data_IF_746651849614
#
_entry.id   IF_746651849614
#
_cell.length_a   1.000
_cell.length_b   1.000
_cell.length_c   1.000
_cell.angle_alpha   90.00
_cell.angle_beta   90.00
_cell.angle_gamma   90.00
#
_symmetry.space_group_name_H-M   'P 1'
#
loop_
_entity.id
_entity.type
_entity.pdbx_description
1 polymer ?
#
# COMPACT_ATOMS: atom_id res chain seq x y z
N UNK A 1 26.91 40.28 37.49
CA UNK A 1 26.18 38.63 36.85
C UNK A 1 24.62 38.43 37.29
N UNK A 2 24.03 39.15 37.68
CA UNK A 2 22.45 39.25 37.55
C UNK A 2 21.71 39.56 36.14
N UNK A 3 22.73 40.80 35.28
CA UNK A 3 22.07 41.33 34.47
C UNK A 3 21.48 39.71 33.03
N UNK A 4 22.90 39.27 33.03
CA UNK A 4 22.64 38.41 31.90
C UNK A 4 21.76 37.22 32.05
N UNK A 5 21.35 36.41 33.41
CA UNK A 5 20.18 35.79 33.23
C UNK A 5 18.61 36.49 33.32
N UNK A 6 18.47 37.41 33.40
CA UNK A 6 17.56 38.69 33.14
C UNK A 6 17.16 38.82 31.52
N UNK A 7 18.30 39.17 31.03
CA UNK A 7 18.17 39.13 29.56
C UNK A 7 18.13 37.56 28.55
N UNK A 8 18.47 36.49 29.46
CA UNK A 8 18.41 35.15 29.25
C UNK A 8 16.38 34.83 29.03
N UNK A 9 16.24 35.15 30.19
CA UNK A 9 14.96 34.45 31.10
C UNK A 9 13.62 35.45 29.61
N UNK A 10 13.97 37.05 29.47
CA UNK A 10 13.54 37.47 29.05
C UNK A 10 13.25 36.81 27.40
N UNK A 11 14.25 36.44 26.70
CA UNK A 11 14.48 35.69 25.26
C UNK A 11 13.72 34.39 25.02
N UNK A 12 13.43 34.07 26.51
CA UNK A 12 13.08 32.53 26.36
C UNK A 12 11.93 32.78 26.61
N UNK A 13 11.40 33.70 27.54
CA UNK A 13 9.91 33.80 27.70
C UNK A 13 9.38 34.90 26.41
N UNK A 14 9.83 35.36 25.24
CA UNK A 14 9.37 35.98 24.25
C UNK A 14 9.42 35.30 22.99
N UNK A 15 10.50 34.00 23.27
CA UNK A 15 10.26 32.47 22.10
C UNK A 15 8.92 31.69 22.59
N UNK A 16 8.94 31.45 23.72
CA UNK A 16 7.56 30.89 24.52
C UNK A 16 6.45 31.39 24.14
N UNK A 17 6.21 32.72 24.21
CA UNK A 17 5.33 33.74 23.79
C UNK A 17 4.93 33.54 22.31
N UNK A 18 6.24 33.73 21.32
CA UNK A 18 5.82 33.74 20.16
C UNK A 18 5.40 32.12 19.70
N UNK A 19 6.23 31.04 19.99
CA UNK A 19 5.09 29.43 20.19
C UNK A 19 3.88 29.45 20.48
N UNK A 20 3.28 29.87 21.87
CA UNK A 20 2.20 29.84 22.31
C UNK A 20 1.38 31.07 20.96
N UNK A 21 1.68 32.07 20.37
CA UNK A 21 1.19 32.74 19.82
C UNK A 21 0.86 31.91 18.37
N UNK A 22 1.64 31.08 17.93
CA UNK A 22 1.67 30.99 16.29
C UNK A 22 0.73 29.26 17.01
N UNK A 23 1.34 28.18 17.62
CA UNK A 23 0.34 27.76 18.30
C UNK A 23 -1.38 27.79 18.46
N UNK A 24 -1.48 29.14 19.00
CA UNK A 24 -2.56 29.75 18.78
C UNK A 24 -3.55 30.38 17.77
N UNK A 25 -2.96 30.76 16.97
CA UNK A 25 -2.95 31.18 15.75
C UNK A 25 -3.29 30.27 14.49
N UNK A 26 -2.06 29.02 14.95
CA UNK A 26 -2.91 28.05 13.93
C UNK A 26 -4.02 27.28 14.62
N UNK A 27 -4.72 26.93 15.94
CA UNK A 27 -5.69 26.86 16.43
C UNK A 27 -7.10 27.28 15.76
N UNK A 28 -6.66 28.76 15.44
CA UNK A 28 -7.77 29.35 14.99
C UNK A 28 -8.06 30.12 13.31
N UNK A 29 -7.16 29.32 12.65
CA UNK A 29 -6.96 29.17 11.08
C UNK A 29 -8.47 28.47 10.71
N UNK A 30 -8.98 29.08 9.14
CA UNK A 30 -10.15 28.66 8.23
C UNK A 30 -9.70 27.19 8.09
N UNK A 31 -10.57 26.58 7.81
CA UNK A 31 -9.96 25.28 7.82
C UNK A 31 -11.12 24.13 6.82
N UNK A 32 -11.94 24.93 6.46
CA UNK A 32 -12.77 24.86 5.48
C UNK A 32 -13.48 25.97 4.74
N UNK A 33 -13.35 26.09 3.14
CA UNK A 33 -14.15 27.12 2.78
C UNK A 33 -14.52 26.75 1.69
N UNK A 34 -15.95 27.31 1.50
CA UNK A 34 -17.03 27.00 0.30
C UNK A 34 -17.83 25.45 0.69
N UNK A 35 -17.74 25.24 1.99
CA UNK A 35 -18.38 23.88 1.95
C UNK A 35 -18.82 24.10 3.53
N UNK A 36 -19.97 23.02 3.43
CA UNK A 36 -20.63 23.03 4.86
C UNK A 36 -20.63 21.73 5.70
N UNK A 37 -20.13 21.42 6.59
CA UNK A 37 -20.00 20.16 7.77
C UNK A 37 -21.17 20.23 8.23
N UNK A 38 -21.51 19.17 7.85
CA UNK A 38 -22.42 18.72 9.23
C UNK A 38 -22.74 16.80 9.61
N UNK A 39 -22.53 16.71 10.67
CA UNK A 39 -21.58 15.80 11.73
C UNK A 39 -20.22 15.26 10.53
N UNK A 40 -20.60 14.36 10.14
CA UNK A 40 -19.77 13.25 9.16
C UNK A 40 -19.60 13.92 7.47
N UNK A 41 -20.78 14.64 7.19
CA UNK A 41 -20.83 14.46 5.95
C UNK A 41 -20.45 16.22 5.37
N UNK A 42 -19.33 16.19 4.89
CA UNK A 42 -19.21 17.66 4.33
C UNK A 42 -19.86 17.98 2.99
N UNK A 43 -20.19 19.12 2.41
CA UNK A 43 -21.07 19.38 1.02
C UNK A 43 -20.47 20.91 0.55
N UNK A 44 -19.92 20.32 -0.80
CA UNK A 44 -19.94 21.59 -1.52
C UNK A 44 -20.99 22.52 -1.06
N UNK A 45 -20.71 24.27 -1.26
CA UNK A 45 -21.64 25.21 -1.08
C UNK A 45 -20.87 26.53 -2.31
N UNK A 46 -20.00 26.72 -3.04
CA UNK A 46 -19.82 27.76 -3.77
C UNK A 46 -20.07 27.60 -5.16
N UNK A 47 -19.67 28.28 -6.09
CA UNK A 47 -20.32 28.52 -7.47
C UNK A 47 -19.18 27.61 -8.33
N UNK A 48 -19.85 27.40 -9.28
CA UNK A 48 -19.48 26.62 -10.26
C UNK A 48 -18.14 26.55 -10.62
N UNK A 49 -16.97 27.60 -10.42
CA UNK A 49 -15.74 28.07 -11.04
C UNK A 49 -15.15 27.88 -9.79
N UNK A 50 -15.54 28.12 -8.43
CA UNK A 50 -14.39 27.97 -7.22
C UNK A 50 -14.30 26.66 -7.04
N UNK A 51 -13.59 26.18 -5.65
CA UNK A 51 -13.06 25.35 -5.27
C UNK A 51 -13.02 25.75 -3.95
N UNK A 52 -13.82 24.44 -3.22
CA UNK A 52 -13.79 24.15 -2.06
C UNK A 52 -12.89 23.14 -1.31
N UNK A 53 -12.48 23.41 -0.55
CA UNK A 53 -10.98 22.38 0.56
C UNK A 53 -11.31 22.72 1.97
N UNK A 54 -11.34 21.40 2.78
CA UNK A 54 -11.17 21.52 3.95
C UNK A 54 -10.13 20.14 4.50
N UNK A 55 -9.60 20.74 5.34
CA UNK A 55 -8.21 20.31 6.23
C UNK A 55 -9.00 19.40 6.84
N UNK A 56 -8.57 18.24 7.67
CA UNK A 56 -8.95 17.80 8.80
C UNK A 56 -8.14 18.18 10.06
N UNK A 57 -8.78 18.07 11.48
CA UNK A 57 -8.38 18.52 12.26
C UNK A 57 -7.06 18.50 12.97
N UNK A 58 -6.53 17.22 12.66
CA UNK A 58 -5.00 15.88 13.16
C UNK A 58 -4.99 14.99 11.82
N UNK A 59 -3.19 15.51 11.88
CA UNK A 59 -2.68 14.61 10.71
C UNK A 59 -2.91 13.44 11.11
N UNK A 60 -2.71 12.57 9.74
CA UNK A 60 -2.05 11.07 10.14
C UNK A 60 -0.68 11.08 11.19
N UNK A 61 -0.80 9.73 11.85
CA UNK A 61 0.24 9.64 12.65
C UNK A 61 0.65 8.00 12.87
N UNK A 62 1.43 7.71 13.62
CA UNK A 62 1.83 5.75 13.30
C UNK A 62 0.49 5.35 14.18
N UNK A 63 -0.48 6.19 14.94
CA UNK A 63 -1.57 5.31 15.47
C UNK A 63 -2.73 5.42 14.32
N UNK A 64 -2.97 6.55 13.16
CA UNK A 64 -3.91 7.01 12.81
C UNK A 64 -3.69 7.33 11.51
N UNK A 65 -3.36 6.02 10.66
CA UNK A 65 -2.44 6.22 9.20
C UNK A 65 -3.21 5.71 8.21
N UNK A 66 -4.85 5.85 8.46
CA UNK A 66 -5.63 5.79 6.95
C UNK A 66 -6.82 6.18 7.01
N UNK A 67 -7.64 7.11 6.28
CA UNK A 67 -8.63 7.88 6.83
C UNK A 67 -9.47 7.28 5.54
N UNK A 68 -11.12 7.18 5.71
CA UNK A 68 -11.60 7.13 4.18
C UNK A 68 -13.01 8.00 3.96
N UNK A 69 -13.19 7.84 3.04
CA UNK A 69 -14.09 9.09 2.36
C UNK A 69 -15.39 8.37 1.01
N UNK A 70 -16.42 8.60 1.76
CA UNK A 70 -17.22 7.91 0.71
C UNK A 70 -18.07 9.29 -0.12
N UNK A 71 -18.30 9.01 -0.95
CA UNK A 71 -18.77 9.90 -2.15
C UNK A 71 -20.69 9.67 -2.14
N UNK A 72 -21.40 10.46 -1.29
CA UNK A 72 -22.99 10.27 -1.28
C UNK A 72 -23.41 11.23 -2.47
N UNK A 73 -22.65 12.34 -2.85
CA UNK A 73 -23.37 12.79 -4.12
C UNK A 73 -22.14 13.03 -5.50
N UNK A 74 -21.99 13.25 -6.36
CA UNK A 74 -20.90 13.49 -6.55
C UNK A 74 -20.97 14.78 -7.39
N UNK A 75 -21.95 15.60 -7.22
CA UNK A 75 -22.63 16.91 -7.91
C UNK A 75 -22.60 16.96 -9.52
N UNK A 76 -22.59 17.79 -9.95
CA UNK A 76 -22.52 18.08 -11.95
C UNK A 76 -21.06 18.04 -12.06
N UNK A 77 -20.08 18.28 -11.41
CA UNK A 77 -18.78 18.19 -12.36
C UNK A 77 -18.35 16.88 -11.33
N UNK A 78 -18.69 16.36 -10.69
CA UNK A 78 -17.92 15.20 -9.75
C UNK A 78 -16.44 15.16 -9.53
N UNK A 79 -16.06 16.51 -9.58
CA UNK A 79 -14.35 16.87 -8.86
C UNK A 79 -14.35 17.16 -7.75
N UNK A 80 -14.11 15.77 -6.77
CA UNK A 80 -13.81 15.78 -5.65
C UNK A 80 -12.47 14.84 -5.70
N UNK A 81 -11.66 15.74 -4.80
CA UNK A 81 -10.69 15.43 -4.52
C UNK A 81 -10.02 14.30 -3.07
N UNK A 82 -9.42 13.71 -2.73
CA UNK A 82 -9.37 13.31 -1.34
C UNK A 82 -7.40 12.69 -1.14
N UNK A 83 -6.87 13.35 0.02
CA UNK A 83 -5.65 13.43 -0.15
C UNK A 83 -5.28 13.85 1.19
N UNK A 84 -3.70 13.98 0.87
CA UNK A 84 -2.74 14.68 2.46
C UNK A 84 -2.18 16.12 1.89
N UNK A 85 -2.06 16.77 2.61
CA UNK A 85 -1.76 18.33 2.45
C UNK A 85 -1.10 18.99 3.91
N UNK A 86 -0.36 19.71 3.49
CA UNK A 86 0.42 20.41 4.43
C UNK A 86 -0.83 21.28 5.87
N UNK A 87 -0.55 21.47 6.86
CA UNK A 87 -1.70 22.26 7.57
C UNK A 87 -1.63 23.87 6.86
N UNK A 88 -0.58 24.03 6.43
CA UNK A 88 -1.32 25.55 5.63
C UNK A 88 -1.41 25.61 4.25
N UNK A 89 -2.35 24.51 4.05
CA UNK A 89 -3.04 24.83 2.64
C UNK A 89 -3.81 25.61 2.51
N UNK A 90 -3.86 26.61 1.17
CA UNK A 90 -4.37 26.90 0.53
C UNK A 90 -5.93 26.43 0.34
N UNK A 91 -7.16 26.78 0.93
CA UNK A 91 -8.33 26.27 0.76
C UNK A 91 -9.11 26.47 -0.06
N UNK A 92 -8.25 27.22 -1.52
CA UNK A 92 -9.44 27.42 -2.86
C UNK A 92 -8.79 26.69 -3.83
N UNK A 93 -7.52 25.72 -3.43
CA UNK A 93 -7.01 24.85 -4.65
C UNK A 93 -7.50 23.42 -4.29
N UNK A 94 -7.84 22.32 -4.92
CA UNK A 94 -7.84 21.04 -4.57
C UNK A 94 -6.57 20.59 -3.80
N UNK A 95 -6.67 19.47 -3.38
CA UNK A 95 -5.78 18.91 -2.55
C UNK A 95 -4.61 18.10 -3.76
N UNK A 96 -3.42 17.89 -3.78
CA UNK A 96 -2.70 17.21 -4.65
C UNK A 96 -2.15 18.59 -5.83
N UNK A 97 -3.05 20.01 -6.42
CA UNK A 97 -2.14 20.94 -7.05
C UNK A 97 -1.40 22.22 -6.70
N UNK A 98 -1.41 21.83 -5.34
CA UNK A 98 0.02 22.99 -4.39
C UNK A 98 1.25 22.13 -4.06
N UNK A 99 2.36 22.31 -3.85
CA UNK A 99 3.64 21.35 -3.54
C UNK A 99 3.43 20.76 -2.23
N UNK A 100 4.33 19.87 -1.61
CA UNK A 100 3.85 18.59 -0.80
C UNK A 100 2.72 18.46 -0.23
N UNK A 101 1.55 18.36 -1.44
CA UNK A 101 0.50 17.69 -1.00
C UNK A 101 0.02 16.55 -2.56
N UNK A 102 -0.58 15.54 -1.99
CA UNK A 102 -0.79 14.32 -2.81
C UNK A 102 -2.14 13.86 -2.86
N UNK A 103 -2.79 14.12 -3.76
CA UNK A 103 -4.42 13.29 -4.02
C UNK A 103 -4.73 12.56 -4.81
N UNK A 104 -5.87 11.83 -4.81
CA UNK A 104 -6.43 11.11 -5.84
C UNK A 104 -7.71 11.73 -6.75
N UNK A 105 -7.74 12.39 -7.67
CA UNK A 105 -9.19 12.79 -7.90
C UNK A 105 -10.19 11.77 -8.83
N UNK A 106 -11.79 11.90 -8.07
CA UNK A 106 -12.39 10.92 -8.04
C UNK A 106 -13.24 11.25 -9.60
N UNK A 107 -13.14 12.64 -10.09
CA UNK A 107 -13.67 12.67 -12.20
C UNK A 107 -13.03 12.15 -12.73
N UNK A 108 -11.35 12.24 -12.52
CA UNK A 108 -10.82 11.36 -14.26
C UNK A 108 -9.94 10.13 -12.86
N UNK A 109 -9.96 9.91 -12.18
CA UNK A 109 -8.97 8.62 -11.63
C UNK A 109 -7.71 9.05 -11.46
N UNK A 110 -7.00 10.46 -11.51
CA UNK A 110 -5.71 10.64 -11.66
C UNK A 110 -4.89 11.23 -10.14
N UNK A 111 -4.10 10.48 -10.06
CA UNK A 111 -3.15 11.06 -8.95
C UNK A 111 -2.61 12.31 -9.21
N UNK A 112 -2.82 13.28 -8.32
CA UNK A 112 -1.90 15.02 -8.31
C UNK A 112 -1.14 14.63 -7.20
N UNK A 113 0.57 15.48 -7.67
CA UNK A 113 1.28 15.36 -6.47
C UNK A 113 2.33 16.54 -6.79
N UNK A 114 1.67 17.57 -5.72
CA UNK A 114 1.78 18.94 -6.09
C UNK A 114 2.45 19.52 -7.45
N UNK A 115 1.35 19.59 -8.28
CA UNK A 115 0.82 19.54 -9.48
C UNK A 115 -0.59 19.54 -9.96
N UNK A 116 -0.53 20.74 -11.46
CA UNK A 116 -1.89 20.56 -11.28
C UNK A 116 -2.27 19.76 -12.62
N UNK A 117 -1.26 19.11 -13.19
CA UNK A 117 -0.94 17.78 -14.33
C UNK A 117 -1.03 16.39 -13.61
N UNK A 118 -2.22 15.91 -13.31
CA UNK A 118 -2.58 14.73 -12.85
C UNK A 118 -1.90 13.30 -13.68
N UNK A 119 -1.40 12.47 -13.23
CA UNK A 119 -0.96 11.01 -13.80
C UNK A 119 -2.61 10.38 -13.84
N UNK A 120 -2.27 9.26 -14.70
CA UNK A 120 -3.50 8.48 -14.54
C UNK A 120 -3.13 7.17 -13.24
N UNK A 121 -3.82 7.30 -12.16
CA UNK A 121 -3.61 6.27 -11.27
C UNK A 121 -4.86 5.56 -10.78
N UNK A 122 -5.89 5.70 -11.10
CA UNK A 122 -7.14 4.66 -10.66
C UNK A 122 -8.00 5.15 -11.77
N UNK A 123 -9.20 4.18 -11.75
CA UNK A 123 -10.86 4.68 -12.26
C UNK A 123 -10.92 5.79 -11.37
N UNK A 124 -12.62 6.19 -12.60
CA UNK A 124 -12.99 7.43 -12.01
C UNK A 124 -13.75 6.96 -10.70
N UNK A 125 -14.12 7.60 -9.64
CA UNK A 125 -15.10 7.27 -8.63
C UNK A 125 -16.83 7.56 -9.03
N UNK A 126 -18.03 6.63 -8.78
CA UNK A 126 -19.24 7.49 -8.78
C UNK A 126 -19.89 7.24 -7.55
N UNK A 127 -20.95 7.53 -7.31
CA UNK A 127 -21.95 7.89 -6.00
C UNK A 127 -21.76 6.46 -4.90
N UNK A 128 -21.32 6.29 -4.03
CA UNK A 128 -21.17 4.66 -3.20
C UNK A 128 -19.70 4.73 -2.88
N UNK A 129 -18.84 5.24 -4.26
CA UNK A 129 -17.54 4.69 -3.99
C UNK A 129 -17.09 5.23 -2.59
N UNK A 130 -16.07 4.47 -1.80
CA UNK A 130 -15.00 4.86 -0.87
C UNK A 130 -13.49 5.33 -1.05
N UNK A 131 -13.24 5.86 -1.21
CA UNK A 131 -11.97 6.44 -1.53
C UNK A 131 -10.86 6.85 0.06
N UNK A 132 -9.92 5.45 0.00
CA UNK A 132 -9.23 5.74 1.29
C UNK A 132 -7.71 6.37 0.94
N UNK A 133 -7.38 6.95 2.29
CA UNK A 133 -6.10 7.67 2.03
C UNK A 133 -5.33 6.92 3.47
N UNK A 134 -3.72 6.46 2.76
CA UNK A 134 -3.06 6.31 3.86
C UNK A 134 -1.57 6.36 4.04
N UNK A 135 -0.67 6.58 4.95
CA UNK A 135 0.55 6.10 5.04
C UNK A 135 1.52 4.98 5.19
N UNK A 136 2.12 4.21 4.80
CA UNK A 136 2.49 3.36 4.83
C UNK A 136 3.74 3.45 6.44
N UNK A 137 4.28 2.73 7.11
CA UNK A 137 5.03 2.67 7.95
C UNK A 137 6.20 3.61 7.30
N UNK A 138 7.10 4.45 8.23
CA UNK A 138 8.65 4.71 7.84
C UNK A 138 9.43 3.93 7.41
N UNK A 139 10.32 3.38 5.95
CA UNK A 139 11.00 2.84 5.74
C UNK A 139 12.25 3.80 6.54
N UNK A 140 13.25 2.80 6.54
CA UNK A 140 14.63 3.07 7.47
C UNK A 140 15.09 4.42 6.58
N UNK A 141 14.99 4.48 5.03
CA UNK A 141 15.48 6.01 4.26
C UNK A 141 14.56 7.24 4.94
N UNK A 142 13.55 6.80 5.79
CA UNK A 142 12.99 8.27 6.87
C UNK A 142 11.88 8.76 4.95
N UNK A 143 11.36 7.91 4.22
CA UNK A 143 10.36 8.77 3.01
C UNK A 143 9.31 7.82 3.57
N UNK A 144 7.95 8.72 3.40
CA UNK A 144 7.02 8.40 3.60
C UNK A 144 5.79 8.18 2.82
N UNK A 145 5.77 6.92 2.35
CA UNK A 145 4.63 6.26 0.88
C UNK A 145 3.44 6.47 1.57
N UNK A 146 2.87 7.41 0.51
CA UNK A 146 0.93 7.36 0.53
C UNK A 146 0.66 6.55 -0.49
N UNK A 147 -0.39 5.96 -0.32
CA UNK A 147 -1.16 4.75 -0.46
C UNK A 147 -3.03 5.26 -0.83
N UNK A 148 -3.34 5.27 -2.12
CA UNK A 148 -4.77 4.71 -1.84
C UNK A 148 -5.57 4.08 -2.00
N UNK A 149 -6.92 3.68 -1.78
CA UNK A 149 -7.71 2.28 -1.93
C UNK A 149 -8.78 3.21 -2.63
N UNK A 150 -9.68 2.56 -3.28
CA UNK A 150 -10.76 2.71 -3.68
C UNK A 150 -11.96 1.28 -3.42
N UNK A 151 -12.57 1.50 -2.80
CA UNK A 151 -13.60 0.46 -2.07
C UNK A 151 -13.11 -0.33 -1.41
N UNK A 152 -11.88 -0.25 -0.17
CA UNK A 152 -11.00 -1.09 0.05
C UNK A 152 -9.63 -1.69 -0.37
N UNK A 153 -10.26 -1.38 -1.83
CA UNK A 153 -8.69 -2.29 -2.56
C UNK A 153 -7.81 -1.42 -2.67
N UNK A 154 -6.38 -1.38 -2.71
CA UNK A 154 -5.25 -1.04 -2.75
C UNK A 154 -5.01 -0.72 -4.55
N UNK A 155 -4.48 -0.04 -4.74
CA UNK A 155 -3.65 0.86 -6.12
C UNK A 155 -2.51 0.08 -6.25
N UNK A 156 -1.68 -0.29 -7.03
CA UNK A 156 -0.05 -0.87 -7.04
C UNK A 156 0.03 -0.16 -8.70
N UNK A 157 1.06 0.18 -8.67
CA UNK A 157 1.37 0.46 -10.25
C UNK A 157 3.27 0.31 -9.98
N UNK A 158 3.28 0.23 -11.14
CA UNK A 158 5.28 -0.21 -11.59
C UNK A 158 6.14 0.93 -11.33
N UNK A 159 6.63 1.17 -10.98
CA UNK A 159 6.91 2.77 -10.48
C UNK A 159 9.01 2.44 -11.25
N UNK A 160 9.37 1.30 -11.34
CA UNK A 160 10.36 0.75 -11.70
C UNK A 160 11.04 1.09 -13.14
N UNK A 161 11.91 0.73 -13.70
CA UNK A 161 12.87 1.15 -15.16
C UNK A 161 12.31 0.04 -16.21
N UNK A 162 12.36 -1.54 -15.89
CA UNK A 162 11.80 -2.12 -16.09
C UNK A 162 12.68 -2.68 -17.58
N UNK A 163 14.15 -2.41 -17.58
CA UNK A 163 14.94 -2.44 -18.57
C UNK A 163 15.58 -3.59 -18.28
N UNK A 164 16.02 -4.50 -16.92
CA UNK A 164 16.31 -5.52 -16.63
C UNK A 164 15.10 -6.86 -16.14
N UNK A 165 15.52 -7.71 -16.02
CA UNK A 165 15.29 -9.13 -15.33
C UNK A 165 14.96 -9.07 -13.73
N UNK A 166 16.25 -7.90 -13.18
CA UNK A 166 16.37 -7.70 -11.88
C UNK A 166 15.51 -5.87 -11.56
N UNK A 167 14.91 -5.94 -12.39
CA UNK A 167 13.81 -4.17 -12.40
C UNK A 167 12.92 -4.60 -11.79
N UNK A 168 12.59 -5.74 -10.87
CA UNK A 168 11.23 -5.87 -10.43
C UNK A 168 10.83 -5.20 -9.29
N UNK A 169 9.42 -4.97 -9.72
CA UNK A 169 8.51 -4.32 -8.21
C UNK A 169 8.13 -5.64 -7.34
N UNK A 170 8.30 -5.65 -6.02
CA UNK A 170 7.77 -6.42 -5.30
C UNK A 170 7.00 -5.73 -4.65
N UNK A 171 5.50 -6.26 -4.48
CA UNK A 171 4.71 -5.63 -3.21
C UNK A 171 4.06 -7.30 -2.59
N UNK A 172 4.43 -7.40 -1.43
CA UNK A 172 3.88 -8.71 -0.22
C UNK A 172 3.09 -7.74 0.56
N UNK A 173 1.97 -8.48 1.16
CA UNK A 173 1.30 -8.48 1.94
C UNK A 173 2.28 -8.71 3.48
N UNK A 174 1.42 -8.03 3.95
CA UNK A 174 2.00 -7.89 6.18
C UNK A 174 1.40 -8.65 6.94
N UNK A 175 0.80 -10.01 6.28
CA UNK A 175 -0.05 -10.97 7.16
C UNK A 175 0.20 -12.20 6.21
N UNK A 176 0.45 -13.28 6.45
CA UNK A 176 0.03 -14.57 5.63
C UNK A 176 -1.16 -14.52 5.40
N UNK A 177 -1.56 -15.36 4.62
CA UNK A 177 -3.02 -16.24 4.33
C UNK A 177 -3.29 -17.09 5.56
N UNK A 178 -4.19 -17.30 5.94
CA UNK A 178 -4.73 -18.16 7.44
C UNK A 178 -5.86 -18.62 6.83
N UNK A 179 -6.27 -19.66 7.71
CA UNK A 179 -8.10 -20.46 7.88
C UNK A 179 -9.17 -19.27 7.06
N UNK A 180 -8.79 -18.50 8.37
CA UNK A 180 -9.85 -17.16 8.13
C UNK A 180 -9.91 -15.76 6.83
N UNK A 181 -8.50 -15.42 5.93
CA UNK A 181 -8.10 -15.19 5.34
C UNK A 181 -6.93 -16.04 4.25
N UNK A 182 -7.47 -16.98 3.30
CA UNK A 182 -7.09 -17.74 2.43
C UNK A 182 -7.37 -17.63 1.31
N UNK A 183 -7.37 -16.61 0.46
CA UNK A 183 -7.97 -16.02 -0.77
C UNK A 183 -7.77 -14.34 -0.71
N UNK A 184 -7.00 -14.31 -2.24
CA UNK A 184 -7.17 -12.56 -2.14
C UNK A 184 -7.07 -12.65 -3.58
N UNK A 185 -7.34 -11.51 -4.68
CA UNK A 185 -7.83 -11.47 -6.32
C UNK A 185 -6.53 -9.94 -6.40
N UNK A 186 -6.52 -10.04 -7.22
CA UNK A 186 -6.23 -8.53 -8.11
C UNK A 186 -6.89 -8.47 -9.70
N UNK A 187 -6.62 -7.26 -9.71
CA UNK A 187 -7.36 -6.54 -11.33
C UNK A 187 -6.80 -6.16 -12.05
N UNK A 188 -6.29 -6.84 -13.24
CA UNK A 188 -5.33 -5.80 -14.19
C UNK A 188 -5.83 -4.61 -14.70
N UNK A 189 -5.67 -3.55 -14.09
CA UNK A 189 -6.02 -2.29 -14.44
C UNK A 189 -5.18 -1.62 -15.66
N UNK A 190 -4.02 -1.93 -15.97
CA UNK A 190 -3.59 -1.46 -17.03
C UNK A 190 -2.52 -2.59 -17.26
N UNK A 191 -2.00 -3.32 -18.04
CA UNK A 191 -1.15 -4.59 -18.40
C UNK A 191 0.10 -3.38 -18.71
N UNK A 192 0.52 -2.54 -18.57
CA UNK A 192 1.61 -1.67 -19.51
C UNK A 192 2.16 -2.61 -20.39
N UNK A 193 3.53 -2.20 -21.01
CA UNK A 193 3.97 -2.91 -22.24
C UNK A 193 4.22 -3.92 -22.29
N UNK A 194 4.65 -5.03 -21.67
CA UNK A 194 4.03 -6.02 -21.34
C UNK A 194 3.75 -7.42 -20.31
N UNK A 195 2.81 -6.58 -19.84
CA UNK A 195 1.49 -7.35 -18.66
C UNK A 195 2.97 -8.29 -17.68
N UNK A 196 3.82 -8.14 -17.25
CA UNK A 196 4.73 -9.43 -16.53
C UNK A 196 4.11 -8.94 -15.72
N UNK A 197 3.39 -8.50 -15.06
CA UNK A 197 2.14 -8.85 -13.95
C UNK A 197 2.20 -10.30 -13.24
N UNK A 198 2.61 -10.87 -12.00
CA UNK A 198 2.51 -12.28 -11.42
C UNK A 198 1.93 -11.86 -9.86
N UNK A 199 0.52 -12.97 -9.80
CA UNK A 199 0.12 -13.09 -8.53
C UNK A 199 0.78 -14.30 -7.99
N UNK A 200 0.40 -14.39 -7.05
CA UNK A 200 1.00 -15.48 -6.03
C UNK A 200 1.37 -15.54 -4.58
N UNK A 201 2.22 -16.28 -4.15
CA UNK A 201 2.46 -16.65 -2.71
C UNK A 201 3.77 -16.65 -2.39
N UNK A 202 4.65 -16.08 -1.24
CA UNK A 202 6.04 -16.07 -1.01
C UNK A 202 6.18 -15.95 0.16
N UNK A 203 7.14 -16.85 0.95
CA UNK A 203 7.74 -16.72 2.41
C UNK A 203 7.99 -15.32 2.65
N UNK A 204 8.32 -15.10 3.96
CA UNK A 204 7.85 -13.50 4.89
C UNK A 204 9.94 -13.17 4.21
N UNK A 205 10.70 -13.51 4.33
CA UNK A 205 12.11 -12.72 3.43
C UNK A 205 12.54 -12.94 2.01
N UNK A 206 11.60 -13.21 0.95
CA UNK A 206 11.35 -13.16 -0.06
C UNK A 206 12.12 -12.18 -0.88
N UNK A 207 13.32 -12.51 -1.87
CA UNK A 207 13.86 -11.72 -2.60
C UNK A 207 13.27 -10.74 -2.97
N UNK A 208 13.54 -9.11 -2.51
CA UNK A 208 12.67 -8.08 -3.45
C UNK A 208 13.05 -7.72 -4.57
N UNK A 209 14.42 -8.36 -5.52
CA UNK A 209 14.81 -7.89 -6.92
C UNK A 209 14.38 -9.55 -7.70
N UNK A 210 13.84 -10.39 -7.03
CA UNK A 210 12.76 -11.70 -7.72
C UNK A 210 11.54 -11.77 -7.88
N UNK A 211 11.13 -12.10 -9.58
CA UNK A 211 9.52 -12.46 -9.20
C UNK A 211 8.91 -12.93 -8.78
N UNK A 212 7.80 -13.21 -8.36
CA UNK A 212 7.06 -14.18 -7.56
C UNK A 212 7.31 -15.75 -7.96
N UNK A 213 7.39 -16.67 -7.88
CA UNK A 213 7.65 -17.58 -8.32
C UNK A 213 9.26 -18.37 -8.66
N UNK A 214 10.11 -17.47 -8.62
CA UNK A 214 11.19 -17.77 -8.99
C UNK A 214 12.22 -18.18 -8.27
N UNK A 215 12.18 -18.04 -6.75
CA UNK A 215 13.51 -18.11 -6.07
C UNK A 215 12.33 -19.18 -4.69
N UNK A 216 13.04 -20.26 -4.33
CA UNK A 216 12.58 -20.80 -3.31
C UNK A 216 11.50 -20.48 -2.25
N UNK A 217 10.73 -21.32 -2.05
CA UNK A 217 9.46 -20.92 -1.09
C UNK A 217 8.68 -19.62 -1.28
N UNK A 218 8.55 -20.18 -3.12
CA UNK A 218 7.22 -19.05 -3.54
C UNK A 218 6.84 -19.49 -4.92
N UNK A 219 5.81 -19.76 -4.92
CA UNK A 219 4.63 -20.41 -5.90
C UNK A 219 3.70 -19.12 -6.78
N UNK A 220 3.77 -18.74 -7.91
CA UNK A 220 2.89 -17.98 -8.52
C UNK A 220 2.63 -18.35 -9.94
N UNK A 221 1.29 -17.20 -10.20
CA UNK A 221 0.86 -17.61 -11.84
C UNK A 221 1.44 -15.83 -12.03
N UNK A 222 1.91 -16.61 -13.58
CA UNK A 222 2.34 -15.09 -14.00
C UNK A 222 0.66 -15.28 -15.61
N UNK A 223 0.95 -13.07 -15.45
CA UNK A 223 -0.39 -12.77 -16.51
C UNK A 223 0.58 -13.04 -18.40
N UNK A 224 1.57 -12.95 -18.03
CA UNK A 224 1.98 -12.43 -19.53
C UNK A 224 2.39 -13.39 -20.42
N UNK A 225 2.04 -15.58 -19.77
CA UNK A 225 2.53 -16.46 -20.76
C UNK A 225 1.78 -17.05 -20.05
N UNK A 226 0.68 -17.14 -18.93
CA UNK A 226 -0.01 -18.38 -18.23
C UNK A 226 0.64 -19.30 -17.64
N UNK A 227 2.35 -18.76 -17.33
CA UNK A 227 3.11 -20.18 -17.13
C UNK A 227 2.93 -19.98 -14.98
N UNK A 228 2.92 -21.37 -14.79
CA UNK A 228 2.96 -21.47 -13.07
C UNK A 228 4.76 -21.51 -12.99
N UNK A 229 5.01 -20.62 -11.49
CA UNK A 229 6.48 -20.89 -11.07
C UNK A 229 6.47 -20.81 -9.73
N UNK A 230 6.64 -21.97 -9.08
CA UNK A 230 7.16 -22.61 -8.25
C UNK A 230 8.65 -22.62 -8.14
N UNK A 231 9.12 -21.53 -7.23
CA UNK A 231 10.56 -21.82 -6.72
C UNK A 231 12.16 -21.51 -7.57
N UNK A 232 11.88 -21.35 -8.84
CA UNK A 232 12.14 -21.57 -10.08
C UNK A 232 12.04 -20.35 -11.75
N UNK A 233 13.18 -20.33 -11.68
CA UNK A 233 12.66 -19.32 -13.10
C UNK A 233 12.07 -19.89 -14.44
N UNK A 234 12.18 -20.95 -14.17
CA UNK A 234 11.04 -22.21 -15.50
C UNK A 234 9.72 -22.19 -14.74
N UNK A 235 9.42 -21.66 -15.80
CA UNK A 235 7.43 -22.11 -15.51
C UNK A 235 7.02 -23.32 -16.44
N UNK A 236 5.86 -23.77 -15.75
CA UNK A 236 5.37 -24.61 -16.19
C UNK A 236 3.76 -24.61 -16.78
N UNK A 237 3.25 -24.95 -17.83
CA UNK A 237 1.97 -24.31 -18.82
C UNK A 237 1.27 -25.04 -17.79
N UNK A 238 0.06 -23.72 -17.44
CA UNK A 238 -0.52 -23.59 -16.31
C UNK A 238 -2.05 -23.78 -16.65
N UNK A 239 -2.39 -22.38 -17.34
CA UNK A 239 -3.53 -21.04 -17.57
C UNK A 239 -3.16 -20.68 -18.89
N UNK A 240 -4.26 -20.10 -19.22
CA UNK A 240 -4.23 -18.77 -20.15
C UNK A 240 -3.43 -17.56 -19.77
N UNK A 241 -2.77 -16.74 -20.48
CA UNK A 241 -2.60 -15.35 -20.55
C UNK A 241 -3.88 -14.24 -19.72
N UNK A 242 -3.23 -13.52 -19.59
CA UNK A 242 -4.09 -12.30 -18.34
C UNK A 242 -4.39 -11.06 -19.38
N UNK A 243 -5.06 -10.28 -19.01
CA UNK A 243 -4.85 -9.18 -19.93
C UNK A 243 -6.04 -7.85 -18.97
N UNK A 244 -6.01 -6.66 -20.09
CA UNK A 244 -7.14 -5.51 -18.92
C UNK A 244 -8.12 -5.72 -18.62
N UNK A 245 -8.66 -5.77 -17.23
CA UNK A 245 -9.95 -6.22 -16.81
C UNK A 245 -9.84 -7.50 -16.45
N UNK A 246 -9.36 -8.53 -16.61
CA UNK A 246 -9.39 -9.66 -15.67
C UNK A 246 -8.52 -9.63 -14.59
N UNK A 247 -9.70 -10.43 -13.63
CA UNK A 247 -9.46 -10.78 -12.17
C UNK A 247 -8.88 -12.05 -12.19
N UNK A 248 -7.80 -11.98 -11.66
CA UNK A 248 -6.56 -13.21 -11.18
C UNK A 248 -6.69 -13.41 -9.95
N UNK A 249 -7.12 -14.80 -8.80
CA UNK A 249 -7.14 -14.63 -7.86
C UNK A 249 -6.35 -15.99 -7.33
N UNK A 250 -5.69 -15.88 -6.01
CA UNK A 250 -4.86 -16.97 -5.30
C UNK A 250 -5.09 -17.02 -4.16
N UNK A 251 -5.37 -18.66 -3.60
CA UNK A 251 -5.22 -18.94 -2.79
C UNK A 251 -4.86 -20.16 -1.82
N UNK A 252 -4.82 -20.22 -0.64
CA UNK A 252 -4.80 -21.73 -0.07
C UNK A 252 -5.81 -22.65 0.59
N UNK A 253 -6.00 -24.08 0.10
CA UNK A 253 -6.66 -25.08 0.70
C UNK A 253 -6.06 -25.53 2.15
N UNK A 254 -6.67 -25.02 3.04
CA UNK A 254 -6.24 -25.57 4.45
C UNK A 254 -7.16 -26.63 4.64
N UNK A 255 -6.23 -27.69 5.29
CA UNK A 255 -6.77 -29.00 5.41
C UNK A 255 -7.87 -28.61 6.87
N UNK A 256 -8.89 -29.73 6.95
CA UNK A 256 -9.86 -28.86 8.23
C UNK A 256 -8.97 -29.12 9.77
N UNK A 257 -8.04 -30.05 10.16
CA UNK A 257 -7.34 -29.83 11.35
C UNK A 257 -6.13 -29.54 11.25
N UNK A 258 -5.79 -27.83 10.10
CA UNK A 258 -4.67 -27.17 10.56
C UNK A 258 -4.73 -26.65 11.69
N UNK A 259 -3.90 -26.53 12.42
CA UNK A 259 -3.64 -25.35 13.49
C UNK A 259 -2.34 -24.59 13.03
N UNK A 260 -2.76 -23.54 13.02
CA UNK A 260 -1.37 -22.27 12.58
C UNK A 260 -0.71 -22.67 14.18
N UNK A 261 0.83 -23.06 13.78
CA UNK A 261 1.60 -22.63 14.27
C UNK A 261 2.04 -20.77 15.39
N UNK A 262 1.20 -20.17 14.79
CA UNK A 262 1.72 -19.01 15.17
C UNK A 262 0.53 -18.27 15.71
N UNK A 263 -0.88 -18.76 15.90
CA UNK A 263 -2.17 -18.42 17.03
C UNK A 263 -1.41 -17.62 18.79
N UNK A 264 -0.37 -18.49 18.95
CA UNK A 264 0.22 -17.98 19.97
C UNK A 264 0.54 -16.15 20.47
N UNK A 265 0.97 -15.58 19.02
CA UNK A 265 1.34 -14.25 18.72
C UNK A 265 -0.33 -13.68 18.39
N UNK A 266 -1.06 -13.89 18.13
CA UNK A 266 -2.31 -13.27 17.95
C UNK A 266 -3.05 -12.42 18.96
N UNK A 267 -3.00 -12.94 19.81
CA UNK A 267 -3.35 -12.09 21.56
C UNK A 267 -2.56 -10.69 22.07
N UNK A 268 -1.28 -10.96 22.00
CA UNK A 268 -0.25 -10.13 22.11
C UNK A 268 0.25 -8.83 21.87
N UNK A 269 -0.26 -8.61 20.54
CA UNK A 269 -0.03 -6.99 19.83
C UNK A 269 -1.22 -5.94 20.09
N UNK A 270 -2.15 -6.57 21.04
CA UNK A 270 -3.39 -5.21 21.26
C UNK A 270 -2.48 -5.21 23.07
N UNK A 271 -1.70 -5.51 23.60
CA UNK A 271 -1.08 -4.95 24.78
C UNK A 271 0.23 -4.48 24.70
N UNK A 272 0.20 -3.06 25.17
CA UNK A 272 1.05 -2.50 25.37
C UNK A 272 2.66 -3.18 25.99
N UNK A 273 3.96 -2.90 24.90
CA UNK A 273 5.26 -3.29 25.68
C UNK A 273 6.42 -2.19 25.37
N UNK A 274 6.29 -1.64 26.53
CA UNK A 274 7.81 -0.57 26.54
C UNK A 274 8.87 -1.04 25.55
N UNK A 275 9.21 -0.25 25.35
CA UNK A 275 11.07 -0.15 24.54
C UNK A 275 12.10 -0.38 25.35
N UNK A 276 12.54 -1.23 25.75
CA UNK A 276 14.24 -0.85 26.07
C UNK A 276 14.78 -0.63 24.89
N UNK A 277 16.51 0.40 25.52
CA UNK A 277 16.95 0.39 24.51
C UNK A 277 18.15 -0.14 24.65
N UNK A 278 18.82 -1.09 23.89
CA UNK A 278 19.83 -1.66 23.64
C UNK A 278 20.74 -1.53 22.56
N UNK A 279 21.98 -0.67 22.43
CA UNK A 279 23.41 -0.66 22.20
C UNK A 279 23.64 -0.83 20.93
N UNK A 280 24.18 0.18 19.89
CA UNK A 280 24.78 -0.05 18.87
C UNK A 280 26.20 -0.59 18.58
N UNK A 281 26.29 -2.05 17.93
CA UNK A 281 27.60 -2.26 17.15
C UNK A 281 27.44 -2.28 15.88
N UNK A 282 28.41 -1.33 14.81
CA UNK A 282 28.71 -1.64 14.01
C UNK A 282 29.51 -2.79 13.77
N UNK A 283 29.27 -3.28 12.51
CA UNK A 283 29.77 -4.22 12.14
C UNK A 283 30.17 -3.76 10.62
N UNK A 284 31.32 -3.59 9.63
CA UNK A 284 31.58 -3.31 8.35
C UNK A 284 31.15 -4.54 7.73
N UNK A 285 30.37 -4.82 6.41
CA UNK A 285 30.43 -5.39 5.10
C UNK A 285 31.40 -5.07 4.58
N UNK A 286 32.08 -5.85 4.08
CA UNK A 286 33.52 -6.21 2.60
C UNK A 286 32.23 -6.52 2.50
N UNK A 287 32.54 -5.67 0.50
CA UNK A 287 32.14 -6.34 -0.58
C UNK A 287 32.95 -7.97 -0.81
N UNK A 288 31.79 -8.77 -0.89
CA UNK A 288 32.50 -10.11 -1.66
C UNK A 288 31.24 -10.48 -2.92
N UNK A 289 31.26 -10.30 -3.41
CA UNK A 289 30.36 -11.25 -4.93
C UNK A 289 31.21 -13.06 -5.39
N UNK A 290 30.13 -13.53 -4.71
CA UNK A 290 29.94 -14.58 -4.52
C UNK A 290 28.63 -16.10 -4.69
N UNK A 291 28.50 -16.02 -6.27
CA UNK A 291 27.76 -16.66 -6.85
C UNK A 291 27.17 -18.13 -5.93
N UNK A 292 26.09 -18.21 -4.76
CA UNK A 292 25.34 -19.30 -3.92
C UNK A 292 24.79 -20.01 -4.87
N UNK A 293 25.46 -20.96 -5.73
CA UNK A 293 24.50 -22.06 -6.25
C UNK A 293 25.41 -23.00 -5.46
N UNK A 294 24.69 -24.74 -5.12
CA UNK A 294 24.81 -25.52 -4.25
C UNK A 294 24.83 -25.42 -3.13
N UNK A 295 24.49 -25.42 -2.10
CA UNK A 295 24.15 -26.14 -0.76
C UNK A 295 22.60 -26.59 -0.52
N UNK A 296 22.92 -28.25 -0.55
CA UNK A 296 22.10 -29.12 -0.32
C UNK A 296 22.21 -29.18 0.87
N UNK A 297 20.42 -28.46 1.24
CA UNK A 297 19.78 -28.65 2.53
C UNK A 297 19.08 -30.06 2.78
N UNK A 298 18.91 -30.87 3.31
CA UNK A 298 18.45 -32.00 3.35
C UNK A 298 16.49 -31.18 3.41
N UNK A 299 15.97 -32.00 3.06
CA UNK A 299 13.85 -31.28 3.05
C UNK A 299 13.67 -31.54 4.24
N UNK A 300 13.60 -30.55 5.05
CA UNK A 300 12.73 -30.55 6.12
C UNK A 300 11.43 -31.29 5.33
N UNK A 301 10.49 -31.77 6.55
CA UNK A 301 9.27 -32.45 6.06
C UNK A 301 8.45 -31.60 6.50
N UNK A 302 8.28 -30.36 5.67
CA UNK A 302 7.45 -29.37 5.68
C UNK A 302 5.97 -29.51 5.30
N UNK A 303 5.28 -28.98 6.40
CA UNK A 303 3.98 -29.50 5.91
C UNK A 303 3.47 -28.87 4.66
N UNK A 304 2.22 -29.66 3.59
CA UNK A 304 2.04 -29.33 2.64
C UNK A 304 0.79 -28.76 2.01
N UNK A 305 0.38 -27.94 1.89
CA UNK A 305 -0.58 -27.24 1.54
C UNK A 305 -1.07 -27.13 0.09
N UNK A 306 -2.50 -27.36 -0.43
CA UNK A 306 -2.91 -26.90 -2.22
C UNK A 306 -3.24 -25.65 -2.01
N UNK A 307 -2.28 -24.87 -3.08
CA UNK A 307 -2.49 -23.65 -3.49
C UNK A 307 -3.36 -23.77 -4.93
N UNK A 308 -3.97 -22.46 -5.29
CA UNK A 308 -4.99 -22.86 -6.31
C UNK A 308 -5.08 -21.55 -6.83
N UNK A 309 -4.99 -21.32 -8.67
CA UNK A 309 -5.51 -19.95 -8.63
C UNK A 309 -6.60 -19.69 -9.25
N UNK A 310 -7.10 -18.46 -9.78
CA UNK A 310 -8.53 -18.54 -10.42
C UNK A 310 -8.40 -17.39 -11.41
N UNK A 311 -8.88 -17.22 -12.62
CA UNK A 311 -9.36 -15.87 -13.13
C UNK A 311 -10.84 -15.73 -13.52
N UNK A 312 -11.22 -14.58 -13.48
CA UNK A 312 -12.68 -14.01 -13.34
C UNK A 312 -13.55 -14.93 -12.86
N UNK A 313 -12.98 -15.28 -11.21
CA UNK A 313 -13.93 -16.47 -10.25
C UNK A 313 -13.78 -17.93 -10.73
N UNK A 314 -13.37 -17.95 -11.92
CA UNK A 314 -13.11 -19.62 -12.24
C UNK A 314 -11.55 -20.09 -11.81
N UNK A 315 -11.28 -21.36 -11.14
CA UNK A 315 -10.53 -22.15 -11.09
C UNK A 315 -9.53 -22.41 -12.41
N UNK A 316 -8.59 -21.82 -12.35
CA UNK A 316 -7.58 -21.94 -13.51
C UNK A 316 -6.95 -23.76 -12.87
N UNK A 317 -6.57 -23.57 -11.84
CA UNK A 317 -5.74 -24.79 -11.38
C UNK A 317 -5.33 -25.02 -9.82
N UNK A 318 -4.53 -25.94 -9.20
CA UNK A 318 -4.20 -26.17 -7.99
C UNK A 318 -2.36 -26.97 -8.39
N UNK A 319 -1.94 -26.98 -7.40
CA UNK A 319 -0.49 -26.98 -7.21
C UNK A 319 -0.61 -27.32 -5.92
N UNK A 320 0.54 -28.51 -5.41
CA UNK A 320 0.83 -28.90 -4.41
C UNK A 320 2.37 -27.99 -3.52
N UNK A 321 1.95 -27.25 -2.38
CA UNK A 321 3.29 -26.64 -2.08
C UNK A 321 3.73 -26.79 -0.74
N UNK A 322 5.16 -26.75 -0.68
CA UNK A 322 5.62 -27.03 0.79
C UNK A 322 5.31 -25.52 1.58
N UNK A 323 4.62 -25.44 2.73
CA UNK A 323 4.41 -24.41 3.50
C UNK A 323 5.51 -23.92 3.92
N UNK A 324 6.06 -22.63 3.77
CA UNK A 324 7.36 -22.30 4.26
C UNK A 324 6.87 -21.53 5.92
N UNK A 325 7.64 -21.80 6.66
CA UNK A 325 7.71 -21.16 8.50
C UNK A 325 7.80 -19.95 8.55
N UNK A 326 6.39 -19.78 9.11
CA UNK A 326 5.68 -18.10 8.99
C UNK A 326 4.63 -18.58 8.20
N UNK A 327 4.47 -19.14 7.11
CA UNK A 327 3.19 -19.12 6.32
C UNK A 327 3.82 -18.51 5.23
N UNK A 328 2.23 -18.34 4.06
CA UNK A 328 2.81 -17.89 2.31
C UNK A 328 2.36 -16.14 2.42
N UNK A 329 2.73 -15.70 2.48
CA UNK A 329 2.13 -13.97 2.21
C UNK A 329 1.99 -13.72 0.88
N UNK A 330 0.51 -13.26 0.59
CA UNK A 330 -0.02 -12.45 -0.85
C UNK A 330 1.13 -11.89 -1.55
N UNK A 331 1.54 -11.88 -2.65
CA UNK A 331 2.48 -11.44 -3.18
C UNK A 331 2.31 -11.02 -4.74
N UNK A 332 3.03 -9.79 -4.80
CA UNK A 332 2.82 -9.17 -6.52
C UNK A 332 3.84 -8.93 -7.23
N UNK A 333 4.13 -9.43 -8.29
CA UNK A 333 5.73 -8.97 -9.10
C UNK A 333 5.32 -7.64 -9.98
N UNK A 334 5.93 -6.93 -10.38
CA UNK A 334 5.70 -6.33 -11.45
C UNK A 334 6.67 -5.85 -12.16
N UNK A 335 6.69 -5.58 -14.05
CA UNK A 335 8.44 -5.90 -14.42
C UNK A 335 8.48 -4.90 -15.35
N UNK A 336 7.17 -4.10 -16.08
CA UNK A 336 7.09 -3.52 -16.78
C UNK A 336 6.44 -1.92 -16.89
N UNK A 337 7.14 -1.08 -17.51
CA UNK A 337 6.50 0.66 -17.40
C UNK A 337 5.16 0.50 -17.95
N UNK A 338 4.23 1.13 -16.91
CA UNK A 338 2.71 1.39 -17.00
C UNK A 338 1.81 0.09 -16.08
N UNK A 339 2.51 -1.29 -15.23
CA UNK A 339 1.54 -2.03 -14.95
C UNK A 339 0.92 -1.28 -13.96
N UNK A 340 -0.47 -1.47 -14.20
CA UNK A 340 -1.32 -1.43 -12.81
C UNK A 340 -2.14 -2.38 -12.55
N UNK A 341 -2.09 -2.62 -11.09
CA UNK A 341 -3.27 -3.14 -10.56
C UNK A 341 -4.38 -3.08 -9.30
N UNK A 342 -5.40 -3.54 -9.48
CA UNK A 342 -5.74 -3.49 -7.91
C UNK A 342 -6.23 -4.80 -7.19
N UNK A 343 -5.90 -4.38 -6.13
CA UNK A 343 -5.97 -5.56 -4.97
C UNK A 343 -6.91 -5.36 -3.87
N UNK A 344 -7.53 -6.56 -4.12
CA UNK A 344 -8.23 -7.00 -2.92
C UNK A 344 -7.69 -7.91 -1.88
N UNK A 345 -7.51 -7.88 -0.94
CA UNK A 345 -6.92 -8.80 0.34
C UNK A 345 -7.86 -9.56 1.28
N UNK A 346 -9.16 -8.65 0.80
CA UNK A 346 -10.37 -9.60 1.66
C UNK A 346 -12.14 -9.73 0.57
N UNK A 347 -11.39 -9.83 -0.53
CA UNK A 347 -12.70 -10.78 -1.60
C UNK A 347 -13.78 -11.39 -0.90
N UNK A 348 -15.18 -10.79 -1.07
CA UNK A 348 -16.08 -11.53 -0.17
C UNK A 348 -16.10 -12.58 -1.09
N UNK A 349 -15.79 -13.68 -0.25
CA UNK A 349 -15.53 -14.80 -0.62
C UNK A 349 -17.27 -15.79 -0.19
N UNK A 350 -18.12 -15.61 -1.97
CA UNK A 350 -19.43 -16.26 -1.66
C UNK A 350 -19.62 -17.61 -1.23
#
# INVERSE_FOLDING_TARGET
MDDINLHYRFLNWRRRIREIREVRAVRYRERLKRMKRDGDIIRYQGNADEVGCFVAARPLSKRNRYFEVTIVDTGVRGMISVGLVPQSYKLDHQPGWLPNSVAFHADDGKLYNGSTVGQQFGSKCCRGDRIGCGISPEPEDGQITVFFTKNGKEMLEYVGRGKSIMDVGLAQARRPLNTRFHYYELEITDPGEKCYIALGLARKDYPKNRHPGWSRGSIAYHADDGKLFSGSGVGDAFGPRCFEGDIMGCGIMFPRDFTCDSEEDEDEWDMEVFAKPSEVQNDLYANNDEDDDEGGEEPEEGRKVMVFFTRNGKVVGRKEALLPSGGFYPTIGMMSSGERVRVDLHPLSG
#
